data_IF_099991220670
#
_entry.id   IF_099991220670
#
_cell.length_a   1.000
_cell.length_b   1.000
_cell.length_c   1.000
_cell.angle_alpha   90.00
_cell.angle_beta   90.00
_cell.angle_gamma   90.00
#
_symmetry.space_group_name_H-M   'P 1'
#
loop_
_entity.id
_entity.type
_entity.pdbx_description
1 polymer ?
#
# COMPACT_ATOMS: atom_id res chain seq x y z
N UNK A 1 -8.21 17.55 -13.25
CA UNK A 1 -8.62 16.59 -12.03
C UNK A 1 -7.50 15.30 -12.00
N UNK A 2 -7.82 14.21 -13.27
CA UNK A 2 -7.10 13.65 -12.86
C UNK A 2 -5.06 13.65 -13.77
N UNK A 3 -5.29 14.65 -14.92
CA UNK A 3 -4.08 14.96 -15.35
C UNK A 3 -3.36 16.29 -13.73
N UNK A 4 -4.10 16.14 -13.06
CA UNK A 4 -3.37 17.58 -12.30
C UNK A 4 -3.36 16.62 -11.04
N UNK A 5 -3.20 15.13 -11.17
CA UNK A 5 -3.25 14.74 -9.68
C UNK A 5 -3.99 14.90 -8.57
N UNK A 6 -4.80 15.73 -8.44
CA UNK A 6 -5.38 16.13 -6.82
C UNK A 6 -6.61 15.05 -6.91
N UNK A 7 -7.56 14.54 -7.63
CA UNK A 7 -8.68 13.24 -7.16
C UNK A 7 -8.47 12.48 -8.36
N UNK A 8 -8.89 11.48 -8.26
CA UNK A 8 -9.15 10.25 -9.33
C UNK A 8 -8.21 9.34 -9.92
N UNK A 9 -8.49 8.22 -10.25
CA UNK A 9 -7.53 7.65 -11.01
C UNK A 9 -7.93 7.00 -12.38
N UNK A 10 -7.33 6.76 -13.09
CA UNK A 10 -7.36 6.52 -14.59
C UNK A 10 -8.41 5.32 -14.85
N UNK A 11 -8.53 4.58 -14.03
CA UNK A 11 -9.03 3.10 -13.41
C UNK A 11 -10.59 3.41 -12.98
N UNK A 12 -10.92 4.68 -12.10
CA UNK A 12 -12.02 5.03 -11.57
C UNK A 12 -12.82 6.21 -13.00
N UNK A 13 -11.54 6.93 -13.87
CA UNK A 13 -12.09 7.06 -14.97
C UNK A 13 -12.90 6.25 -16.38
N UNK A 14 -11.80 4.72 -16.80
CA UNK A 14 -12.23 3.64 -17.48
C UNK A 14 -14.04 3.65 -16.78
N UNK A 15 -14.09 3.00 -16.04
CA UNK A 15 -15.03 2.43 -15.19
C UNK A 15 -16.73 3.99 -15.18
N UNK A 16 -15.90 4.76 -15.37
CA UNK A 16 -17.39 6.02 -15.32
C UNK A 16 -17.64 5.71 -17.09
N UNK A 17 -16.58 6.37 -17.68
CA UNK A 17 -17.27 6.23 -19.47
C UNK A 17 -16.68 4.92 -20.67
N UNK A 18 -15.79 4.17 -20.77
CA UNK A 18 -15.76 3.08 -21.07
C UNK A 18 -16.62 1.71 -20.85
N UNK A 19 -16.15 0.75 -19.57
CA UNK A 19 -17.06 -0.56 -19.54
C UNK A 19 -16.51 -0.68 -18.14
N UNK A 20 -17.08 -1.47 -17.36
CA UNK A 20 -16.99 -1.61 -15.52
C UNK A 20 -15.85 -2.62 -15.31
N UNK A 21 -16.01 -3.92 -16.50
CA UNK A 21 -15.34 -5.37 -16.93
C UNK A 21 -15.40 -6.36 -16.15
N UNK A 22 -14.48 -7.15 -15.56
CA UNK A 22 -14.73 -8.45 -14.92
C UNK A 22 -15.03 -8.24 -13.12
N UNK A 23 -16.16 -8.90 -12.76
CA UNK A 23 -16.32 -9.13 -11.31
C UNK A 23 -16.18 -10.58 -10.74
N UNK A 24 -15.72 -10.32 -9.72
CA UNK A 24 -15.63 -11.24 -8.78
C UNK A 24 -16.95 -12.08 -8.16
N UNK A 25 -16.78 -13.44 -7.55
CA UNK A 25 -18.28 -14.12 -6.69
C UNK A 25 -17.35 -13.32 -5.30
N UNK A 26 -18.76 -13.89 -4.35
CA UNK A 26 -18.20 -13.81 -3.07
C UNK A 26 -17.04 -14.71 -2.65
N UNK A 27 -16.64 -15.70 -3.09
CA UNK A 27 -16.16 -17.06 -3.02
C UNK A 27 -14.83 -16.69 -3.82
N UNK A 28 -14.62 -15.82 -4.62
CA UNK A 28 -13.18 -15.41 -5.21
C UNK A 28 -13.04 -15.27 -6.85
N UNK A 29 -14.31 -16.66 -7.57
CA UNK A 29 -13.84 -16.73 -8.88
C UNK A 29 -14.54 -15.70 -9.99
N UNK A 30 -13.89 -15.68 -10.57
CA UNK A 30 -14.05 -14.34 -11.76
C UNK A 30 -15.01 -14.75 -12.54
N UNK A 31 -16.66 -13.78 -12.71
CA UNK A 31 -17.69 -14.26 -13.47
C UNK A 31 -16.99 -14.05 -15.54
N UNK A 32 -16.68 -14.76 -16.15
CA UNK A 32 -16.08 -14.82 -17.07
C UNK A 32 -16.91 -14.22 -18.04
N UNK A 33 -18.25 -13.88 -17.82
CA UNK A 33 -19.25 -12.41 -18.55
C UNK A 33 -18.67 -10.94 -17.78
N UNK A 34 -17.80 -10.37 -18.89
CA UNK A 34 -17.94 -8.98 -18.54
C UNK A 34 -18.75 -7.97 -18.74
N UNK A 35 -19.04 -7.00 -17.98
CA UNK A 35 -19.75 -6.09 -17.81
C UNK A 35 -19.48 -4.98 -19.08
N UNK A 36 -20.15 -4.87 -20.24
CA UNK A 36 -19.52 -3.87 -21.04
C UNK A 36 -20.26 -2.43 -20.80
N UNK A 37 -21.01 -2.29 -19.94
CA UNK A 37 -22.18 -0.99 -19.64
C UNK A 37 -20.98 -0.19 -18.81
N UNK A 38 -21.31 0.79 -18.70
CA UNK A 38 -20.37 1.74 -18.12
C UNK A 38 -21.71 2.55 -16.83
N UNK A 39 -20.79 3.38 -16.29
CA UNK A 39 -21.64 4.29 -15.04
C UNK A 39 -21.98 5.59 -15.45
N UNK A 40 -21.87 6.12 -16.71
CA UNK A 40 -22.69 7.25 -17.44
C UNK A 40 -23.64 6.76 -18.25
N UNK A 41 -24.03 5.26 -18.53
CA UNK A 41 -25.42 5.07 -19.73
C UNK A 41 -26.11 3.93 -18.56
N UNK A 42 -25.52 3.98 -17.62
CA UNK A 42 -26.30 3.07 -16.26
C UNK A 42 -26.16 1.63 -16.44
N UNK A 43 -26.77 0.83 -15.75
CA UNK A 43 -26.22 -0.69 -15.49
C UNK A 43 -27.71 -1.63 -15.66
N UNK A 44 -27.78 -2.33 -16.25
CA UNK A 44 -28.84 -3.49 -16.07
C UNK A 44 -29.06 -4.00 -14.88
N UNK A 45 -30.08 -4.34 -14.24
CA UNK A 45 -30.72 -4.79 -12.94
C UNK A 45 -29.57 -5.79 -12.54
N UNK A 46 -28.97 -6.69 -13.70
CA UNK A 46 -28.08 -8.06 -13.63
C UNK A 46 -26.68 -8.04 -13.34
N UNK A 47 -26.60 -6.61 -13.75
CA UNK A 47 -24.80 -5.94 -14.14
C UNK A 47 -24.81 -5.19 -12.76
N UNK A 48 -25.62 -4.45 -12.12
CA UNK A 48 -25.52 -3.89 -11.02
C UNK A 48 -25.51 -5.04 -9.47
N UNK A 49 -26.33 -5.92 -9.57
CA UNK A 49 -26.38 -6.99 -8.43
C UNK A 49 -24.73 -7.80 -8.70
N UNK A 50 -24.48 -7.86 -9.64
CA UNK A 50 -23.11 -8.97 -9.76
C UNK A 50 -21.93 -7.97 -9.31
N UNK A 51 -22.11 -6.27 -9.68
CA UNK A 51 -20.91 -5.24 -8.76
C UNK A 51 -21.59 -5.12 -7.46
N UNK A 52 -22.18 -5.17 -6.86
CA UNK A 52 -22.76 -5.90 -5.33
C UNK A 52 -21.71 -6.61 -4.56
N UNK A 53 -21.59 -7.93 -5.38
CA UNK A 53 -20.53 -8.85 -4.13
C UNK A 53 -19.29 -8.35 -4.43
N UNK A 54 -18.50 -7.83 -5.43
CA UNK A 54 -17.40 -7.43 -4.82
C UNK A 54 -17.15 -5.89 -4.41
N UNK A 55 -18.39 -4.70 -3.93
CA UNK A 55 -18.41 -3.78 -3.42
C UNK A 55 -18.70 -4.55 -1.99
N UNK A 56 -19.56 -5.49 -1.87
CA UNK A 56 -19.92 -5.81 -0.09
C UNK A 56 -18.52 -6.28 0.78
N UNK A 57 -18.20 -7.21 -0.06
CA UNK A 57 -16.85 -7.62 0.53
C UNK A 57 -15.20 -6.68 0.47
N UNK A 58 -15.44 -6.00 -0.63
CA UNK A 58 -14.84 -4.84 -0.15
C UNK A 58 -15.18 -3.87 1.04
N UNK A 59 -16.21 -3.77 1.39
CA UNK A 59 -16.31 -2.82 2.72
C UNK A 59 -16.28 -3.93 3.81
N UNK A 60 -16.63 -4.71 4.13
CA UNK A 60 -16.18 -6.22 5.01
C UNK A 60 -14.90 -6.22 5.37
N UNK A 61 -14.21 -5.96 4.27
CA UNK A 61 -12.57 -6.72 4.20
C UNK A 61 -11.80 -5.24 5.01
N UNK A 62 -12.08 -4.15 4.30
CA UNK A 62 -11.81 -2.87 5.07
C UNK A 62 -12.04 -2.44 6.38
N UNK A 63 -13.09 -2.72 6.92
CA UNK A 63 -13.52 -2.89 8.08
C UNK A 63 -12.62 -4.02 9.22
N UNK A 64 -12.26 -5.11 8.78
CA UNK A 64 -11.69 -6.33 9.06
C UNK A 64 -10.14 -5.72 9.29
N UNK A 65 -10.00 -5.12 7.88
CA UNK A 65 -8.21 -4.52 8.10
C UNK A 65 -8.12 -3.44 9.04
N UNK A 66 -9.25 -2.49 9.39
CA UNK A 66 -9.20 -1.51 10.32
C UNK A 66 -9.55 -2.12 11.70
N UNK A 67 -9.57 -2.92 12.51
CA UNK A 67 -9.46 -3.69 13.33
C UNK A 67 -7.97 -4.18 13.29
N UNK A 68 -7.50 -5.08 12.58
CA UNK A 68 -6.31 -5.72 12.32
C UNK A 68 -4.96 -4.36 12.65
N UNK A 69 -5.10 -3.43 11.82
CA UNK A 69 -4.01 -2.38 12.25
C UNK A 69 -4.43 -1.82 13.25
N UNK A 70 -5.24 -1.90 13.85
CA UNK A 70 -5.32 -0.79 15.27
C UNK A 70 -4.82 -1.89 16.55
N UNK A 71 -5.13 -2.80 16.12
CA UNK A 71 -4.64 -4.20 17.12
C UNK A 71 -2.74 -4.58 16.71
N UNK A 72 -2.80 -4.18 15.40
CA UNK A 72 -1.38 -4.36 15.26
C UNK A 72 -0.38 -3.38 16.47
N UNK A 73 -0.79 -1.85 16.12
CA UNK A 73 -0.41 -0.82 16.88
C UNK A 73 0.13 -0.75 17.89
N UNK A 74 -0.79 -1.40 18.60
CA UNK A 74 -1.10 -1.32 20.09
C UNK A 74 0.06 -2.27 20.19
N UNK A 75 -0.01 -3.49 20.17
CA UNK A 75 0.86 -4.81 19.86
C UNK A 75 2.35 -4.21 19.68
N UNK A 76 2.47 -2.82 18.69
CA UNK A 76 3.74 -2.63 18.67
C UNK A 76 4.38 -1.42 19.86
N UNK A 77 3.42 -0.43 19.92
CA UNK A 77 3.25 0.32 21.37
C UNK A 77 3.35 -0.31 22.68
N UNK A 78 3.19 -1.97 22.81
CA UNK A 78 3.02 -2.46 24.63
C UNK A 78 4.51 -2.77 24.58
N UNK A 79 4.88 -3.48 23.26
CA UNK A 79 6.28 -3.89 23.25
C UNK A 79 7.50 -2.85 23.33
N UNK A 80 7.44 -1.70 22.71
CA UNK A 80 8.19 -0.60 22.58
C UNK A 80 8.35 0.61 23.73
N UNK A 81 6.98 0.20 24.61
CA UNK A 81 6.67 1.18 25.49
C UNK A 81 7.70 2.33 26.47
N UNK A 82 8.74 1.36 27.04
CA UNK A 82 9.56 1.15 27.44
C UNK A 82 11.01 2.01 27.01
N UNK A 83 10.94 2.08 25.61
CA UNK A 83 12.23 2.42 24.81
C UNK A 83 12.42 3.92 24.64
N UNK A 84 13.55 3.95 25.69
CA UNK A 84 13.67 5.94 25.59
C UNK A 84 14.77 5.98 25.10
N UNK A 85 14.94 7.27 24.62
CA UNK A 85 16.67 7.85 24.38
C UNK A 85 17.24 8.43 25.65
N UNK A 86 18.10 8.23 26.26
CA UNK A 86 18.87 8.81 27.66
C UNK A 86 20.26 9.10 27.21
N UNK A 87 21.03 8.60 26.21
CA UNK A 87 22.33 9.17 26.28
C UNK A 87 22.39 9.56 24.91
N UNK A 88 23.62 10.71 24.91
CA UNK A 88 23.82 10.99 23.35
C UNK A 88 24.02 9.84 22.72
N UNK A 89 25.53 9.59 23.22
CA UNK A 89 26.29 8.41 22.44
C UNK A 89 27.21 7.51 23.26
N UNK A 90 26.62 5.78 22.80
CA UNK A 90 26.25 4.78 23.35
C UNK A 90 27.97 4.60 22.97
N UNK A 91 29.00 4.81 22.54
CA UNK A 91 29.92 4.73 22.00
C UNK A 91 30.37 2.80 21.99
N UNK A 92 29.42 2.79 21.22
CA UNK A 92 29.10 1.29 20.89
C UNK A 92 30.66 0.83 19.73
N UNK A 93 31.23 -0.03 19.61
CA UNK A 93 31.51 -0.63 18.27
C UNK A 93 31.19 -1.63 17.47
N UNK A 94 29.99 -1.64 17.91
CA UNK A 94 29.24 -2.44 16.49
C UNK A 94 28.10 -1.85 15.87
N UNK A 95 28.30 -2.19 14.26
CA UNK A 95 27.53 -1.57 13.43
C UNK A 95 27.08 -2.51 12.36
N UNK A 96 25.98 -2.23 11.66
CA UNK A 96 25.18 -3.00 10.87
C UNK A 96 25.98 -2.44 9.12
N UNK A 97 26.21 -3.52 8.63
CA UNK A 97 27.05 -3.18 6.85
C UNK A 97 26.33 -3.29 6.20
N UNK A 98 26.10 -2.22 5.39
CA UNK A 98 25.63 -1.63 4.27
C UNK A 98 26.49 -2.04 3.11
N UNK A 99 26.10 -2.89 2.04
CA UNK A 99 26.70 -4.09 1.05
C UNK A 99 26.09 -2.55 -0.49
N UNK A 100 27.04 -1.73 -0.68
CA UNK A 100 26.35 -0.84 -1.94
C UNK A 100 26.42 -1.23 -3.36
N UNK A 101 26.91 -2.53 -3.50
CA UNK A 101 27.31 -3.07 -4.80
C UNK A 101 25.92 -3.68 -4.85
N UNK A 102 25.04 -4.48 -3.73
CA UNK A 102 23.62 -4.56 -4.04
C UNK A 102 22.47 -3.64 -4.68
N UNK A 103 22.86 -2.33 -4.79
CA UNK A 103 21.49 -1.63 -5.54
C UNK A 103 21.95 -0.97 -6.53
N UNK A 104 20.79 -1.44 -7.64
CA UNK A 104 21.14 -0.82 -8.75
C UNK A 104 21.05 0.08 -9.19
N UNK A 105 20.27 1.18 -8.31
CA UNK A 105 19.61 2.60 -8.80
C UNK A 105 20.39 3.50 -6.95
N UNK A 106 21.04 4.76 -7.12
CA UNK A 106 21.45 5.50 -6.43
C UNK A 106 20.70 5.83 -5.27
N UNK A 107 19.22 6.47 -5.93
CA UNK A 107 18.20 6.56 -4.88
C UNK A 107 17.21 5.63 -3.92
N UNK A 108 17.82 4.19 -4.48
CA UNK A 108 17.75 2.86 -2.96
C UNK A 108 18.11 2.84 -2.26
N UNK A 109 19.53 2.97 -2.37
CA UNK A 109 21.04 3.92 -1.67
C UNK A 109 20.64 4.78 -0.66
N UNK A 110 20.52 6.07 -1.02
CA UNK A 110 20.10 7.22 -0.42
C UNK A 110 19.06 7.29 0.83
N UNK A 111 17.83 6.26 0.35
CA UNK A 111 16.85 6.01 1.11
C UNK A 111 17.56 5.25 2.51
N UNK A 112 18.29 4.21 2.22
CA UNK A 112 18.74 3.77 3.36
C UNK A 112 19.63 4.54 4.13
N UNK A 113 20.57 5.15 3.78
CA UNK A 113 21.64 6.00 4.23
C UNK A 113 20.72 7.06 5.04
N UNK A 114 20.29 7.94 4.70
CA UNK A 114 19.83 9.04 4.86
C UNK A 114 18.88 9.03 6.33
N UNK A 115 19.91 10.00 7.33
CA UNK A 115 19.23 10.07 8.59
C UNK A 115 19.82 8.87 9.40
N UNK A 116 20.73 8.28 9.15
CA UNK A 116 21.53 7.39 9.98
C UNK A 116 23.07 8.03 10.08
N UNK A 117 23.95 7.49 10.98
CA UNK A 117 25.30 8.39 11.31
C UNK A 117 26.39 6.76 10.89
N UNK A 118 27.54 7.26 10.34
CA UNK A 118 28.43 6.63 9.51
C UNK A 118 28.89 6.16 11.28
N UNK A 119 29.58 4.95 11.18
CA UNK A 119 30.43 4.38 11.91
C UNK A 119 31.57 4.25 11.59
N UNK A 120 32.10 3.73 10.85
CA UNK A 120 33.48 4.24 10.00
C UNK A 120 33.75 5.02 9.18
N UNK A 121 34.50 5.78 8.70
CA UNK A 121 34.84 6.88 7.86
C UNK A 121 34.85 6.08 6.81
N UNK A 122 34.55 6.73 5.54
CA UNK A 122 33.86 6.24 4.13
C UNK A 122 35.92 6.38 3.43
N UNK A 123 36.36 5.71 3.09
CA UNK A 123 37.28 5.66 2.19
C UNK A 123 36.87 4.98 0.77
N UNK A 124 37.10 6.35 -0.27
CA UNK A 124 37.12 6.07 -1.39
C UNK A 124 38.22 5.58 -2.07
N UNK A 125 38.30 4.42 -2.65
CA UNK A 125 38.98 3.92 -3.38
C UNK A 125 38.98 4.13 -5.02
#
# INVERSE_FOLDING_TARGET
MLDSGSRGSMLQIKQLLAFRGFFSKSNGDIIIEPILDNLKNGLSMRNFFISSFGARKGLTDTSLKTANSGYLTRKLVDVLQDVVIYKINCDTKIGIKIFILKYKKIFLLYKKIYGRILFDDIFIK
#
